data_IF_054813508014
#
_entry.id   IF_054813508014
#
_cell.length_a   1.000
_cell.length_b   1.000
_cell.length_c   1.000
_cell.angle_alpha   90.00
_cell.angle_beta   90.00
_cell.angle_gamma   90.00
#
_symmetry.space_group_name_H-M   'P 1'
#
loop_
_entity.id
_entity.type
_entity.pdbx_description
1 polymer ?
#
# COMPACT_ATOMS: atom_id res chain seq x y z
N UNK A 1 13.72 -36.35 33.67
CA UNK A 1 13.44 -36.19 32.45
C UNK A 1 12.46 -34.67 32.46
N UNK A 2 12.98 -33.73 31.46
CA UNK A 2 12.59 -32.44 31.55
C UNK A 2 11.27 -32.25 30.37
N UNK A 3 11.65 -33.47 29.33
CA UNK A 3 10.53 -32.99 27.95
C UNK A 3 9.33 -33.55 28.54
N UNK A 4 8.83 -33.95 29.84
CA UNK A 4 6.94 -34.30 30.05
C UNK A 4 7.03 -33.21 30.41
N UNK A 5 7.35 -32.10 30.87
CA UNK A 5 6.83 -30.68 31.37
C UNK A 5 6.06 -29.89 30.54
N UNK A 6 6.89 -30.02 28.83
CA UNK A 6 6.17 -29.22 27.87
C UNK A 6 4.92 -29.22 27.74
N UNK A 7 4.39 -27.77 27.01
CA UNK A 7 3.26 -27.82 27.22
C UNK A 7 2.88 -28.31 25.71
N UNK A 8 3.78 -27.58 24.78
CA UNK A 8 3.78 -27.56 23.49
C UNK A 8 3.96 -28.82 23.04
N UNK A 9 3.65 -29.87 22.05
CA UNK A 9 3.14 -31.43 21.88
C UNK A 9 3.91 -31.27 20.67
N UNK A 10 4.09 -30.08 19.72
CA UNK A 10 5.06 -30.33 18.76
C UNK A 10 6.36 -30.01 18.98
N UNK A 11 7.06 -29.14 19.62
CA UNK A 11 7.87 -29.30 20.71
C UNK A 11 8.80 -30.14 21.22
N UNK A 12 7.48 -31.21 21.92
CA UNK A 12 8.21 -32.43 22.89
C UNK A 12 7.95 -33.54 21.81
N UNK A 13 7.62 -33.62 21.00
CA UNK A 13 7.82 -34.71 19.73
C UNK A 13 8.87 -34.44 19.39
N UNK A 14 9.69 -33.18 18.76
CA UNK A 14 10.86 -32.94 18.30
C UNK A 14 11.89 -33.42 19.13
N UNK A 15 11.86 -32.96 20.35
CA UNK A 15 12.57 -33.12 21.84
C UNK A 15 12.84 -34.71 21.77
N UNK A 16 11.70 -35.79 21.66
CA UNK A 16 11.97 -36.64 21.93
C UNK A 16 12.38 -37.76 20.66
N UNK A 17 12.30 -37.03 19.81
CA UNK A 17 12.37 -37.34 18.24
C UNK A 17 14.45 -37.50 18.31
N UNK A 18 14.91 -36.54 18.59
CA UNK A 18 16.24 -35.44 18.53
C UNK A 18 17.03 -36.76 20.19
N UNK A 19 16.73 -36.95 20.95
CA UNK A 19 17.73 -37.21 22.08
C UNK A 19 18.22 -35.88 22.63
N UNK A 20 17.73 -35.22 23.10
CA UNK A 20 18.69 -34.05 23.50
C UNK A 20 19.00 -34.62 24.93
N UNK A 21 20.50 -35.42 24.90
CA UNK A 21 21.32 -35.59 25.80
C UNK A 21 21.76 -34.81 26.89
N UNK A 22 21.64 -33.24 26.95
CA UNK A 22 21.60 -32.52 27.66
C UNK A 22 20.56 -31.55 27.75
N UNK A 23 20.42 -30.66 29.31
CA UNK A 23 19.50 -29.61 28.83
C UNK A 23 19.81 -28.59 28.29
N UNK A 24 20.66 -28.06 27.92
CA UNK A 24 21.39 -27.20 26.94
C UNK A 24 20.92 -27.44 25.49
N UNK A 25 20.89 -28.50 24.60
CA UNK A 25 20.54 -28.80 23.65
C UNK A 25 18.93 -28.95 23.48
N UNK A 26 18.21 -29.00 24.99
CA UNK A 26 16.43 -29.08 24.76
C UNK A 26 16.38 -27.79 24.19
N UNK A 27 16.87 -26.63 26.05
CA UNK A 27 16.81 -25.12 25.87
C UNK A 27 16.97 -24.61 24.13
N UNK A 28 18.08 -24.44 23.50
CA UNK A 28 18.60 -24.53 22.06
C UNK A 28 17.46 -24.87 21.02
N UNK A 29 16.90 -26.01 20.97
CA UNK A 29 15.61 -26.01 20.07
C UNK A 29 14.68 -26.03 20.56
N UNK A 30 14.20 -25.51 21.63
CA UNK A 30 13.22 -24.26 21.86
C UNK A 30 13.59 -23.24 21.54
N UNK A 31 14.40 -22.59 21.85
CA UNK A 31 14.62 -20.95 21.38
C UNK A 31 14.36 -21.18 19.73
N UNK A 32 15.17 -22.56 19.28
CA UNK A 32 15.07 -22.77 17.41
C UNK A 32 13.75 -22.48 16.93
N UNK A 33 12.97 -23.46 17.81
CA UNK A 33 11.64 -23.97 17.33
C UNK A 33 10.80 -22.27 17.44
N UNK A 34 10.92 -21.53 18.44
CA UNK A 34 10.07 -20.41 18.67
C UNK A 34 10.61 -19.13 17.54
N UNK A 35 11.83 -19.42 17.21
CA UNK A 35 12.55 -17.95 16.25
C UNK A 35 11.85 -18.44 14.81
N UNK A 36 11.74 -20.45 14.64
CA UNK A 36 11.08 -20.57 13.50
C UNK A 36 9.68 -20.21 13.34
N UNK A 37 9.13 -20.09 14.58
CA UNK A 37 7.31 -20.26 14.72
C UNK A 37 7.12 -18.71 13.84
N UNK A 38 8.40 -17.85 14.40
CA UNK A 38 7.80 -16.33 14.21
C UNK A 38 8.27 -16.31 12.50
N UNK A 39 9.60 -16.70 12.20
CA UNK A 39 9.37 -16.67 11.15
C UNK A 39 8.90 -16.92 9.65
N UNK A 40 7.69 -18.09 10.23
CA UNK A 40 6.63 -18.65 9.43
C UNK A 40 5.38 -17.35 9.50
N UNK A 41 5.13 -17.15 10.55
CA UNK A 41 3.91 -16.07 10.97
C UNK A 41 4.46 -14.44 9.74
N UNK A 42 5.99 -14.20 10.10
CA UNK A 42 6.38 -13.06 9.37
C UNK A 42 6.47 -13.67 7.84
N UNK A 43 6.66 -14.41 7.56
CA UNK A 43 6.54 -15.29 6.16
C UNK A 43 5.36 -15.25 5.55
N UNK A 44 4.16 -15.57 6.18
CA UNK A 44 2.32 -15.84 5.94
C UNK A 44 1.98 -14.46 5.54
N UNK A 45 2.53 -13.60 6.78
CA UNK A 45 1.76 -11.63 6.87
C UNK A 45 2.18 -11.26 5.14
N UNK A 46 3.59 -10.87 4.99
CA UNK A 46 4.24 -11.17 3.61
C UNK A 46 3.37 -11.46 2.56
N UNK A 47 3.16 -12.71 2.14
CA UNK A 47 2.48 -13.38 1.32
C UNK A 47 0.97 -12.71 1.14
N UNK A 48 0.67 -12.69 1.75
CA UNK A 48 -0.63 -11.90 2.46
C UNK A 48 -0.87 -10.13 1.67
N UNK A 49 0.54 -9.51 1.77
CA UNK A 49 1.06 -8.07 1.93
C UNK A 49 1.37 -8.19 -0.23
N UNK A 50 2.02 -9.30 -0.40
CA UNK A 50 2.24 -9.26 -1.94
C UNK A 50 1.08 -9.83 -2.85
N UNK A 51 -0.12 -10.08 -2.53
CA UNK A 51 -1.03 -10.75 -2.93
C UNK A 51 -1.99 -9.85 -3.13
N UNK A 52 -1.97 -8.51 -2.78
CA UNK A 52 -2.86 -7.18 -1.95
C UNK A 52 -2.18 -6.41 -3.58
N UNK A 53 -0.79 -6.57 -3.55
CA UNK A 53 -0.24 -6.06 -4.53
C UNK A 53 -0.20 -5.68 -6.16
N UNK A 54 -0.37 -7.55 -6.13
CA UNK A 54 -0.95 -7.88 -7.71
C UNK A 54 -2.25 -7.76 -7.98
N UNK A 55 -3.25 -7.68 -6.77
CA UNK A 55 -4.19 -7.19 -7.58
C UNK A 55 -4.69 -5.92 -7.69
N UNK A 56 -4.05 -4.96 -7.32
CA UNK A 56 -3.97 -3.63 -7.62
C UNK A 56 -3.00 -2.91 -8.99
N UNK A 57 -1.62 -4.21 -9.15
CA UNK A 57 -1.45 -3.41 -10.69
C UNK A 57 -2.04 -4.19 -11.75
N UNK A 58 -2.90 -5.40 -11.55
CA UNK A 58 -4.01 -6.10 -12.55
C UNK A 58 -5.24 -4.94 -12.86
N UNK A 59 -5.83 -4.01 -11.72
CA UNK A 59 -6.73 -3.40 -11.60
C UNK A 59 -6.03 -2.19 -12.13
N UNK A 60 -4.86 -1.76 -12.24
CA UNK A 60 -4.43 -0.33 -12.44
C UNK A 60 -4.26 -0.45 -14.29
N UNK A 61 -3.41 -1.76 -14.40
CA UNK A 61 -3.16 -2.36 -15.89
C UNK A 61 -4.49 -2.28 -17.09
N UNK A 62 -6.03 -2.53 -16.12
CA UNK A 62 -7.11 -2.73 -16.57
C UNK A 62 -7.43 -1.09 -17.24
N UNK A 63 -7.58 0.00 -16.04
CA UNK A 63 -7.58 1.49 -16.26
C UNK A 63 -7.16 2.13 -16.94
N UNK A 64 -5.38 1.72 -16.99
CA UNK A 64 -4.72 2.05 -18.06
C UNK A 64 -5.30 2.58 -19.21
N UNK A 65 -5.43 1.19 -19.77
CA UNK A 65 -5.60 1.47 -21.33
C UNK A 65 -7.18 1.91 -21.94
N UNK A 66 -7.85 2.48 -20.76
CA UNK A 66 -9.22 3.19 -21.35
C UNK A 66 -9.16 4.37 -21.17
N UNK A 67 -7.86 4.92 -20.21
CA UNK A 67 -7.88 6.50 -19.62
C UNK A 67 -6.54 6.68 -20.56
N UNK A 68 -6.36 6.14 -21.77
CA UNK A 68 -5.30 6.68 -22.72
C UNK A 68 -5.73 7.32 -23.96
N UNK A 69 -7.42 6.66 -24.59
CA UNK A 69 -8.05 7.05 -25.45
C UNK A 69 -8.20 8.49 -24.90
N UNK A 70 -9.03 8.47 -23.53
CA UNK A 70 -9.77 9.69 -23.27
C UNK A 70 -8.49 11.44 -22.43
N UNK A 71 -7.59 10.92 -22.74
CA UNK A 71 -6.21 12.13 -22.36
C UNK A 71 -6.03 12.33 -23.47
N UNK A 72 -6.00 11.87 -24.94
CA UNK A 72 -5.65 12.83 -26.48
C UNK A 72 -6.83 13.73 -26.55
N UNK A 73 -8.22 13.17 -26.16
CA UNK A 73 -9.22 14.65 -25.98
C UNK A 73 -9.61 15.38 -25.28
N UNK A 74 -8.88 15.13 -23.63
CA UNK A 74 -8.48 15.96 -22.82
C UNK A 74 -8.05 17.31 -22.88
N UNK A 75 -6.97 17.31 -23.35
CA UNK A 75 -5.62 17.81 -23.71
C UNK A 75 -6.18 19.19 -24.69
N UNK A 76 -7.14 19.02 -25.83
CA UNK A 76 -7.70 20.26 -26.47
C UNK A 76 -8.40 21.39 -25.62
N UNK A 77 -8.95 20.92 -24.20
CA UNK A 77 -9.58 21.55 -23.27
C UNK A 77 -8.75 22.82 -21.98
N UNK A 78 -7.52 22.47 -22.34
CA UNK A 78 -6.65 23.37 -20.84
C UNK A 78 -6.27 24.02 -21.51
N UNK A 79 -7.10 25.62 -21.01
CA UNK A 79 -6.39 26.73 -21.37
C UNK A 79 -4.99 26.94 -20.15
N UNK A 80 -3.61 27.38 -20.99
CA UNK A 80 -2.67 27.78 -20.25
C UNK A 80 -2.66 29.37 -19.84
N UNK A 81 -2.15 30.11 -19.11
CA UNK A 81 -2.09 31.54 -18.64
C UNK A 81 -3.42 32.16 -18.66
N UNK A 82 -4.46 31.83 -18.12
CA UNK A 82 -5.52 32.49 -18.04
C UNK A 82 -5.83 34.00 -17.79
N UNK A 83 -6.13 34.48 -18.51
CA UNK A 83 -6.08 35.73 -18.04
C UNK A 83 -6.96 36.48 -16.96
N UNK A 84 -7.75 35.54 -16.44
CA UNK A 84 -9.02 35.95 -14.87
C UNK A 84 -8.22 35.65 -14.14
N UNK A 85 -7.25 34.20 -14.00
CA UNK A 85 -6.89 33.38 -12.51
C UNK A 85 -5.11 33.67 -12.68
N UNK A 86 -4.75 33.73 -14.17
CA UNK A 86 -3.28 33.45 -13.98
C UNK A 86 -2.83 31.79 -13.87
N UNK A 87 -3.69 30.93 -13.88
CA UNK A 87 -3.15 29.84 -13.64
C UNK A 87 -3.55 29.08 -14.92
N UNK A 88 -3.46 27.81 -15.02
CA UNK A 88 -3.94 26.29 -16.03
C UNK A 88 -5.00 25.67 -15.40
N UNK A 89 -6.10 25.72 -16.41
CA UNK A 89 -7.55 24.95 -15.92
C UNK A 89 -8.15 24.55 -17.17
N UNK A 90 -9.28 23.70 -17.16
CA UNK A 90 -10.10 23.17 -18.15
C UNK A 90 -10.93 24.51 -18.63
N UNK A 91 -11.46 24.73 -19.91
CA UNK A 91 -11.70 25.78 -20.76
C UNK A 91 -13.49 25.86 -19.74
N UNK A 92 -13.84 27.23 -19.71
CA UNK A 92 -15.22 27.43 -18.72
C UNK A 92 -14.92 26.84 -17.45
N UNK A 93 -14.04 26.38 -16.94
CA UNK A 93 -14.32 25.99 -15.67
C UNK A 93 -13.07 26.94 -14.76
N UNK A 94 -12.76 28.20 -14.81
CA UNK A 94 -12.13 29.15 -14.15
C UNK A 94 -11.83 29.03 -12.67
N UNK A 95 -10.93 28.77 -11.73
CA UNK A 95 -11.34 29.00 -10.09
C UNK A 95 -11.54 30.34 -9.68
N UNK A 96 -11.55 31.41 -10.52
CA UNK A 96 -11.33 32.83 -10.10
C UNK A 96 -12.84 33.20 -10.29
N UNK A 97 -13.64 32.35 -11.35
CA UNK A 97 -14.89 32.90 -11.60
C UNK A 97 -15.91 32.80 -10.01
N UNK A 98 -16.95 34.11 -10.19
CA UNK A 98 -17.74 34.39 -9.01
C UNK A 98 -16.61 34.55 -7.95
N UNK A 99 -15.07 34.71 -7.53
CA UNK A 99 -14.44 35.41 -6.52
C UNK A 99 -14.04 36.88 -6.79
N UNK A 100 -13.66 37.71 -5.42
CA UNK A 100 -13.15 38.79 -5.60
C UNK A 100 -12.09 39.12 -5.45
N UNK A 101 -11.18 39.58 -6.49
CA UNK A 101 -9.71 39.49 -6.29
C UNK A 101 -9.03 40.37 -5.23
N UNK A 102 -8.27 39.45 -4.61
CA UNK A 102 -7.63 40.27 -3.17
C UNK A 102 -6.81 41.49 -3.74
N UNK A 103 -6.60 41.33 -4.86
CA UNK A 103 -5.48 42.09 -5.36
C UNK A 103 -6.03 43.45 -6.04
N UNK A 104 -7.02 43.11 -6.94
CA UNK A 104 -7.44 44.74 -7.41
C UNK A 104 -9.11 45.29 -6.60
N UNK A 105 -9.79 44.03 -6.30
CA UNK A 105 -11.02 44.04 -5.23
C UNK A 105 -11.99 44.02 -6.44
N UNK A 106 -11.35 43.45 -7.77
CA UNK A 106 -12.51 43.61 -8.75
C UNK A 106 -13.36 42.03 -8.59
N UNK A 107 -14.36 42.51 -8.86
CA UNK A 107 -15.02 40.64 -9.32
C UNK A 107 -15.35 40.36 -10.42
N UNK A 108 -15.03 38.87 -10.79
CA UNK A 108 -14.30 38.21 -11.42
C UNK A 108 -15.96 37.73 -12.41
N UNK A 109 -16.54 38.24 -13.11
CA UNK A 109 -17.65 37.78 -14.33
C UNK A 109 -17.46 36.49 -14.81
N UNK A 110 -18.52 35.47 -15.39
CA UNK A 110 -18.35 34.76 -16.50
C UNK A 110 -18.43 35.46 -17.82
N UNK A 111 -17.79 36.07 -18.62
CA UNK A 111 -18.75 35.92 -20.07
C UNK A 111 -19.04 34.86 -20.73
N UNK A 112 -20.46 35.16 -20.84
CA UNK A 112 -21.25 34.15 -22.00
C UNK A 112 -20.77 33.98 -23.37
#
# INVERSE_FOLDING_TARGET
MVIIGINDDAVREKLLQRESDTLEKAIECCILTEAARHQLEDMKIKKEIDAIGKRRMDRQKYSARSTVREYTTSQKNIIKNCTKCGGHHMLNKCPAFGKICLNCKKFFWKSF
#
